data_IF_461308141338
#
_entry.id   IF_461308141338
#
_cell.length_a   1.000
_cell.length_b   1.000
_cell.length_c   1.000
_cell.angle_alpha   90.00
_cell.angle_beta   90.00
_cell.angle_gamma   90.00
#
_symmetry.space_group_name_H-M   'P 1'
#
loop_
_entity.id
_entity.type
_entity.pdbx_description
1 polymer ?
#
# COMPACT_ATOMS: atom_id res chain seq x y z
N UNK A 1 8.57 4.37 -19.16
CA UNK A 1 7.76 5.37 -18.93
C UNK A 1 8.80 5.76 -17.25
N UNK A 2 8.47 7.26 -16.29
CA UNK A 2 8.49 8.12 -15.15
C UNK A 2 7.93 7.11 -14.03
N UNK A 3 8.65 6.55 -13.50
CA UNK A 3 7.75 6.17 -11.86
C UNK A 3 7.20 6.62 -11.22
N UNK A 4 7.39 8.12 -11.48
CA UNK A 4 6.00 8.54 -10.74
C UNK A 4 4.81 9.06 -11.45
N UNK A 5 4.48 8.15 -12.14
CA UNK A 5 3.38 8.52 -12.73
C UNK A 5 2.74 7.23 -12.78
N UNK A 6 3.20 6.37 -12.15
CA UNK A 6 2.34 4.79 -11.64
C UNK A 6 1.74 4.92 -10.18
N UNK A 7 0.91 4.21 -10.24
CA UNK A 7 0.51 4.08 -8.57
C UNK A 7 -0.05 2.74 -8.08
N UNK A 8 0.03 2.83 -7.26
CA UNK A 8 -0.73 1.15 -6.50
C UNK A 8 -1.63 0.89 -6.49
N UNK A 9 -2.32 -0.61 -7.55
CA UNK A 9 -3.36 -0.91 -7.33
C UNK A 9 -4.28 -1.53 -5.88
N UNK A 10 -4.89 -0.79 -4.99
CA UNK A 10 -5.58 -1.82 -3.99
C UNK A 10 -6.75 -2.44 -4.07
N UNK A 11 -6.86 -3.64 -4.01
CA UNK A 11 -7.81 -4.94 -4.64
C UNK A 11 -8.91 -4.59 -3.77
N UNK A 12 -8.65 -3.86 -2.67
CA UNK A 12 -10.04 -3.93 -1.57
C UNK A 12 -10.37 -2.35 -2.11
N UNK A 13 -10.20 -1.50 -2.29
CA UNK A 13 -10.58 -0.24 -3.08
C UNK A 13 -10.62 -0.03 -4.61
N UNK A 14 -10.18 -1.08 -5.21
CA UNK A 14 -10.40 -1.35 -6.67
C UNK A 14 -9.79 -0.08 -7.64
N UNK A 15 -9.29 0.90 -6.66
CA UNK A 15 -8.29 2.33 -7.47
C UNK A 15 -7.43 2.29 -7.28
N UNK A 16 -6.44 3.32 -7.98
CA UNK A 16 -4.92 3.27 -7.67
C UNK A 16 -4.89 4.61 -6.10
N UNK A 17 -3.63 3.99 -5.22
CA UNK A 17 -3.96 4.61 -3.66
C UNK A 17 -2.46 4.80 -3.80
N UNK A 18 -2.25 5.95 -2.57
CA UNK A 18 -1.16 5.74 -2.12
C UNK A 18 -0.75 5.39 -0.78
N UNK A 19 0.75 4.45 -0.52
CA UNK A 19 0.53 3.94 0.40
C UNK A 19 1.39 4.50 1.11
N UNK A 20 1.23 3.63 2.87
CA UNK A 20 1.89 4.18 3.59
C UNK A 20 2.84 3.09 4.45
N UNK A 21 3.35 3.29 5.42
CA UNK A 21 4.63 2.48 5.96
C UNK A 21 4.18 2.05 7.67
N UNK A 22 3.95 1.12 7.64
CA UNK A 22 3.88 1.09 9.16
C UNK A 22 4.38 -0.07 9.88
N UNK A 23 4.73 -0.10 11.05
CA UNK A 23 5.33 -0.75 11.62
C UNK A 23 4.23 -1.73 12.53
N UNK A 24 4.09 -3.15 11.96
CA UNK A 24 3.71 -4.21 12.77
C UNK A 24 4.20 -4.64 14.22
N UNK A 25 3.52 -5.15 15.54
CA UNK A 25 3.51 -5.12 16.75
C UNK A 25 4.61 -6.45 16.77
N UNK A 26 4.97 -7.38 15.85
CA UNK A 26 6.15 -8.04 14.75
C UNK A 26 7.41 -8.11 14.58
N UNK A 27 7.43 -6.17 14.66
CA UNK A 27 8.69 -5.74 14.27
C UNK A 27 8.89 -5.83 12.59
N UNK A 28 7.95 -6.13 11.69
CA UNK A 28 7.60 -6.11 10.22
C UNK A 28 7.08 -4.78 9.61
N UNK A 29 8.24 -4.55 9.17
CA UNK A 29 7.74 -3.11 8.25
C UNK A 29 6.99 -3.55 6.98
N UNK A 30 5.32 -3.31 7.01
CA UNK A 30 4.29 -3.09 5.86
C UNK A 30 3.99 -2.19 5.57
N UNK A 31 4.01 -2.33 3.98
CA UNK A 31 2.67 -1.02 2.92
C UNK A 31 1.72 -1.62 3.53
N UNK A 32 0.58 -0.13 3.23
CA UNK A 32 -0.91 -0.24 3.67
C UNK A 32 -1.49 0.91 2.99
N UNK A 33 -2.59 0.84 2.48
CA UNK A 33 -3.47 1.62 1.90
C UNK A 33 -3.44 2.50 2.63
N UNK A 34 -3.21 3.92 2.68
CA UNK A 34 -3.75 5.61 3.62
C UNK A 34 -5.22 5.23 3.21
N UNK A 35 -6.20 4.79 2.26
CA UNK A 35 -7.62 4.65 2.33
C UNK A 35 -8.18 4.30 2.97
N UNK A 36 -7.85 2.64 3.03
CA UNK A 36 -8.67 1.80 3.93
C UNK A 36 -8.13 1.06 4.63
N UNK A 37 -6.53 1.45 5.15
CA UNK A 37 -5.90 0.84 6.30
C UNK A 37 -5.43 -0.43 5.98
N UNK A 38 -5.21 -1.33 4.96
CA UNK A 38 -5.66 -2.18 4.64
C UNK A 38 -3.84 -2.51 4.15
N UNK A 39 -3.46 -4.27 4.83
CA UNK A 39 -2.26 -4.47 4.32
C UNK A 39 -1.68 -4.55 2.70
N UNK A 40 -1.00 -3.62 2.38
CA UNK A 40 -0.48 -4.39 0.68
C UNK A 40 0.60 -5.16 0.30
N UNK A 41 0.62 -6.09 1.16
CA UNK A 41 1.94 -7.30 1.13
C UNK A 41 1.87 -8.61 0.21
N UNK A 42 1.00 -8.52 -0.36
CA UNK A 42 0.94 -9.44 -1.52
C UNK A 42 1.69 -8.82 -2.53
N UNK A 43 2.81 -9.45 -2.68
CA UNK A 43 4.22 -9.59 -3.79
C UNK A 43 3.50 -11.10 -4.75
#
# INVERSE_FOLDING_TARGET
IHISNVMVMCDKCMRPVRIGRKVLEDGRKVRYCKKCNEVIDKV
#
